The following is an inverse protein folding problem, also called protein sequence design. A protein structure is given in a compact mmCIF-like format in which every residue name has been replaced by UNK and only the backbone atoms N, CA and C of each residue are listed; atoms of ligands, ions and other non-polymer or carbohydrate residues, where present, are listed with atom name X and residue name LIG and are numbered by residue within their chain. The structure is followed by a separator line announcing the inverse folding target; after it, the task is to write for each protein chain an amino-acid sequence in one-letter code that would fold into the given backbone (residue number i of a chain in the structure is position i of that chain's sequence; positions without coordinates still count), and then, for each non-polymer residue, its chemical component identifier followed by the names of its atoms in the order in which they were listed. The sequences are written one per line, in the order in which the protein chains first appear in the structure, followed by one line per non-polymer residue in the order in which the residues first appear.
data_IF_494261850703
#
_entry.id   IF_494261850703
#
_cell.length_a   1.000
_cell.length_b   1.000
_cell.length_c   1.000
_cell.angle_alpha   90.00
_cell.angle_beta   90.00
_cell.angle_gamma   90.00
#
_symmetry.space_group_name_H-M   'P 1'
#
loop_
_entity.id
_entity.type
_entity.pdbx_description
1 polymer ?
#
# COMPACT_ATOMS: atom_id res chain seq x y z
N UNK A 1 49.08 -28.31 -60.58
CA UNK A 1 47.72 -27.24 -60.56
C UNK A 1 47.23 -27.44 -58.99
N UNK A 2 47.64 -25.97 -58.24
CA UNK A 2 46.99 -25.64 -56.81
C UNK A 2 45.59 -26.29 -55.97
N UNK A 3 45.81 -26.70 -55.65
CA UNK A 3 44.28 -27.39 -54.54
C UNK A 3 44.13 -26.22 -53.30
N UNK A 4 42.82 -25.97 -53.52
CA UNK A 4 42.04 -24.89 -52.57
C UNK A 4 41.57 -25.42 -51.30
N UNK A 5 42.35 -25.30 -50.33
CA UNK A 5 41.53 -26.11 -49.12
C UNK A 5 40.77 -25.01 -48.42
N UNK A 6 39.39 -25.56 -48.20
CA UNK A 6 38.14 -25.34 -47.28
C UNK A 6 38.62 -25.03 -45.80
N UNK A 7 38.83 -24.06 -45.24
CA UNK A 7 38.50 -23.38 -44.02
C UNK A 7 37.45 -23.41 -43.35
N UNK A 8 36.37 -24.64 -42.65
CA UNK A 8 35.42 -24.03 -42.55
C UNK A 8 35.43 -23.70 -41.31
N UNK A 9 34.75 -22.36 -41.01
CA UNK A 9 34.98 -21.48 -40.46
C UNK A 9 33.40 -21.75 -39.11
N UNK A 10 33.63 -22.33 -38.10
CA UNK A 10 32.55 -23.21 -36.96
C UNK A 10 32.25 -21.53 -35.88
N UNK A 11 31.25 -20.67 -36.74
CA UNK A 11 30.82 -19.78 -35.96
C UNK A 11 29.73 -20.67 -34.82
N UNK A 12 30.51 -20.33 -33.39
CA UNK A 12 29.77 -20.62 -32.08
C UNK A 12 28.97 -19.42 -31.74
N UNK A 13 27.71 -19.35 -31.87
CA UNK A 13 26.71 -18.57 -31.46
C UNK A 13 26.41 -18.78 -29.93
N UNK A 14 27.20 -17.68 -29.06
CA UNK A 14 26.36 -17.85 -27.90
C UNK A 14 25.39 -17.02 -27.80
N UNK A 15 24.50 -17.94 -27.41
CA UNK A 15 23.07 -17.21 -27.13
C UNK A 15 23.20 -16.70 -25.99
N UNK A 16 23.85 -15.52 -25.41
CA UNK A 16 23.16 -14.56 -23.93
C UNK A 16 21.13 -14.96 -24.19
N UNK A 17 20.86 -15.37 -23.42
CA UNK A 17 20.36 -15.34 -22.37
C UNK A 17 20.11 -14.39 -21.71
N UNK A 18 20.19 -13.48 -21.89
CA UNK A 18 19.60 -12.06 -21.05
C UNK A 18 18.17 -12.02 -20.18
N UNK A 19 18.31 -12.93 -19.13
CA UNK A 19 16.79 -12.95 -18.44
C UNK A 19 16.82 -11.33 -18.05
N UNK A 20 15.53 -11.11 -18.75
CA UNK A 20 14.73 -9.66 -18.71
C UNK A 20 14.31 -9.26 -17.10
N UNK A 21 15.46 -8.91 -16.09
CA UNK A 21 15.08 -8.89 -15.02
C UNK A 21 13.83 -7.71 -14.97
N UNK A 22 12.45 -7.79 -15.16
CA UNK A 22 11.70 -6.93 -15.00
C UNK A 22 11.52 -5.95 -13.91
N UNK A 23 12.40 -5.37 -13.16
CA UNK A 23 12.30 -4.19 -12.06
C UNK A 23 10.68 -3.52 -12.73
N UNK A 24 9.96 -4.22 -11.89
CA UNK A 24 8.81 -3.83 -11.89
C UNK A 24 8.86 -2.02 -11.06
N UNK A 25 8.56 -1.26 -11.73
CA UNK A 25 8.90 0.13 -11.23
C UNK A 25 7.77 0.05 -10.54
N UNK A 26 7.37 -0.18 -9.25
CA UNK A 26 6.31 -0.11 -8.16
C UNK A 26 5.98 1.78 -8.08
N UNK A 27 5.03 2.22 -7.52
CA UNK A 27 5.24 3.95 -7.32
C UNK A 27 4.04 4.23 -6.35
N UNK A 28 3.34 3.35 -5.28
CA UNK A 28 2.32 3.48 -4.34
C UNK A 28 3.52 4.40 -3.27
N UNK A 29 2.79 5.34 -2.79
CA UNK A 29 3.47 5.87 -1.46
C UNK A 29 2.31 5.35 -0.15
N UNK A 30 2.50 6.18 1.31
CA UNK A 30 1.89 5.96 2.49
C UNK A 30 2.59 7.06 3.28
N UNK A 31 2.23 8.20 3.66
CA UNK A 31 2.43 9.11 5.01
C UNK A 31 1.37 8.66 6.37
N UNK A 32 2.15 9.08 7.36
CA UNK A 32 1.76 9.76 8.10
C UNK A 32 1.52 10.56 8.90
N UNK A 33 0.62 11.63 9.08
CA UNK A 33 1.06 13.28 10.06
C UNK A 33 0.33 12.82 11.13
N UNK A 34 1.04 12.93 11.91
CA UNK A 34 0.38 13.29 13.50
C UNK A 34 0.60 15.03 13.90
N UNK A 35 -1.06 15.40 14.28
CA UNK A 35 -1.24 16.92 14.33
C UNK A 35 -1.80 16.81 16.03
N UNK A 36 -1.44 18.45 16.40
CA UNK A 36 -2.00 18.51 17.80
C UNK A 36 -3.84 18.76 17.99
N UNK A 37 -4.56 19.20 17.16
CA UNK A 37 -5.78 19.48 17.75
C UNK A 37 -6.70 18.76 16.80
N UNK A 38 -5.88 17.69 15.61
CA UNK A 38 -7.00 16.88 14.69
C UNK A 38 -6.60 15.54 14.50
N UNK A 39 -5.87 15.20 15.34
CA UNK A 39 -5.66 13.83 15.79
C UNK A 39 -4.51 12.83 14.41
N UNK A 40 -4.42 12.17 13.80
CA UNK A 40 -3.45 11.48 13.40
C UNK A 40 -4.32 10.79 11.49
N UNK A 41 -4.03 11.84 10.90
CA UNK A 41 -4.30 11.91 8.99
C UNK A 41 -3.16 10.34 8.48
N UNK A 42 -3.58 9.36 7.67
CA UNK A 42 -3.08 8.97 6.38
C UNK A 42 -3.30 9.18 5.59
N UNK A 43 -1.76 9.18 4.66
CA UNK A 43 -2.20 9.45 3.11
C UNK A 43 -1.59 8.17 2.16
N UNK A 44 -2.11 7.91 1.60
CA UNK A 44 -2.00 7.13 0.70
C UNK A 44 -2.18 7.02 -1.10
N UNK A 45 -1.44 6.75 -1.59
CA UNK A 45 -1.04 6.63 -3.45
C UNK A 45 -1.16 5.27 -4.34
N UNK A 46 -2.37 5.04 -4.56
CA UNK A 46 -2.13 3.63 -5.32
C UNK A 46 -1.54 4.28 -6.87
N UNK A 47 -0.54 3.18 -7.15
CA UNK A 47 0.30 3.72 -8.58
C UNK A 47 0.56 2.15 -9.17
N UNK A 48 -1.05 2.06 -9.50
CA UNK A 48 -0.57 0.66 -10.71
C UNK A 48 -0.48 0.95 -11.69
N UNK A 49 -0.47 -0.19 -12.97
CA UNK A 49 0.00 -0.40 -13.85
C UNK A 49 -1.19 -0.29 -15.07
N UNK A 50 -2.13 -0.52 -14.29
CA UNK A 50 -3.91 -0.61 -14.79
C UNK A 50 -4.66 -0.75 -14.21
N UNK A 51 -6.44 -0.56 -14.46
CA UNK A 51 -7.30 -0.22 -13.63
C UNK A 51 -7.55 -1.46 -13.06
N UNK A 52 -7.63 -1.53 -11.68
CA UNK A 52 -7.41 -2.51 -10.40
C UNK A 52 -8.54 -2.36 -10.02
N UNK A 53 -9.90 -2.41 -10.57
CA UNK A 53 -11.41 -2.13 -10.12
C UNK A 53 -11.32 -1.80 -8.70
N UNK A 54 -11.28 -1.00 -8.04
CA UNK A 54 -11.33 -0.85 -6.43
C UNK A 54 -12.69 -0.82 -5.82
N UNK A 55 -12.92 -1.16 -5.01
CA UNK A 55 -14.24 -1.04 -3.99
C UNK A 55 -14.09 -0.71 -2.44
N UNK A 56 -14.98 -0.21 -1.94
CA UNK A 56 -14.98 0.17 -0.79
C UNK A 56 -15.72 -0.92 0.37
N UNK A 57 -15.44 -1.20 1.10
CA UNK A 57 -16.13 -2.35 1.81
C UNK A 57 -16.09 -1.67 3.42
N UNK A 58 -17.25 -1.82 3.69
CA UNK A 58 -17.29 -2.24 5.54
C UNK A 58 -17.74 -3.31 5.68
N UNK A 59 -17.36 -3.50 7.05
CA UNK A 59 -17.72 -5.16 7.61
C UNK A 59 -17.52 -4.61 8.73
N UNK A 60 -18.85 -5.62 9.53
CA UNK A 60 -19.23 -5.54 10.99
C UNK A 60 -18.14 -6.74 11.54
N UNK A 61 -17.97 -6.67 13.03
CA UNK A 61 -17.63 -7.18 13.94
C UNK A 61 -17.98 -8.65 13.82
N UNK A 62 -17.85 -9.47 14.34
CA UNK A 62 -18.21 -11.19 14.46
C UNK A 62 -18.28 -11.70 13.08
N UNK A 63 -17.65 -11.63 11.88
CA UNK A 63 -17.66 -12.56 11.26
C UNK A 63 -16.26 -13.46 11.56
N UNK A 64 -16.26 -14.39 10.45
CA UNK A 64 -15.16 -15.25 10.71
C UNK A 64 -14.55 -15.55 9.44
N UNK A 65 -13.47 -15.77 9.21
CA UNK A 65 -13.07 -15.64 8.14
C UNK A 65 -11.20 -16.62 7.50
N UNK A 66 -11.46 -17.27 6.85
CA UNK A 66 -10.37 -17.97 6.41
C UNK A 66 -9.09 -16.78 5.64
N UNK A 67 -7.47 -17.16 6.39
CA UNK A 67 -6.51 -16.79 5.74
C UNK A 67 -6.09 -17.07 4.76
N UNK A 68 -6.29 -18.48 4.59
CA UNK A 68 -5.71 -19.41 3.21
C UNK A 68 -6.08 -20.66 2.64
N UNK A 69 -6.81 -20.87 1.38
CA UNK A 69 -7.23 -21.94 1.13
C UNK A 69 -6.24 -23.67 1.37
N UNK A 70 -5.91 -23.67 2.60
CA UNK A 70 -5.16 -24.77 3.19
C UNK A 70 -5.34 -25.18 4.65
N UNK A 71 -5.29 -26.15 5.01
CA UNK A 71 -6.09 -27.17 6.48
C UNK A 71 -4.84 -25.99 7.06
N UNK A 72 -3.81 -25.63 7.13
CA UNK A 72 -2.57 -25.01 8.21
C UNK A 72 -2.93 -23.24 8.27
N UNK A 73 -4.02 -22.81 7.71
CA UNK A 73 -4.61 -21.38 6.98
C UNK A 73 -4.83 -21.05 8.71
N UNK A 74 -4.51 -19.81 8.99
CA UNK A 74 -4.92 -18.66 9.95
C UNK A 74 -6.49 -18.51 9.86
N UNK A 75 -7.52 -18.78 11.09
CA UNK A 75 -8.71 -18.21 11.12
C UNK A 75 -8.87 -17.10 12.02
N UNK A 76 -9.62 -15.82 12.11
CA UNK A 76 -9.83 -15.36 12.73
C UNK A 76 -11.23 -14.72 12.62
N UNK A 77 -11.90 -14.64 13.91
CA UNK A 77 -13.09 -13.80 14.31
C UNK A 77 -12.72 -12.35 14.07
N UNK A 78 -13.58 -11.28 13.65
CA UNK A 78 -13.13 -10.06 13.57
C UNK A 78 -13.54 -9.89 14.79
N UNK A 79 -12.93 -8.68 15.38
CA UNK A 79 -13.21 -8.13 16.84
C UNK A 79 -13.44 -6.71 16.83
N UNK A 80 -13.22 -6.18 15.42
CA UNK A 80 -13.49 -4.83 14.82
C UNK A 80 -13.95 -4.74 13.59
N UNK A 81 -15.37 -3.83 13.47
CA UNK A 81 -16.00 -3.36 12.43
C UNK A 81 -14.96 -2.15 12.10
N UNK A 82 -14.46 -2.43 10.21
CA UNK A 82 -13.50 -2.10 9.90
C UNK A 82 -14.06 -1.47 8.41
N UNK A 83 -13.56 -0.18 7.64
CA UNK A 83 -13.74 -0.04 6.55
C UNK A 83 -12.31 -0.17 5.89
N UNK A 84 -11.96 -0.64 4.37
CA UNK A 84 -11.36 -0.42 3.52
C UNK A 84 -11.61 -0.93 2.25
N UNK A 85 -10.01 -0.82 1.59
CA UNK A 85 -10.49 -0.77 -0.43
C UNK A 85 -9.71 -1.74 -0.71
N UNK A 86 -10.21 -2.51 -1.37
CA UNK A 86 -10.04 -3.80 -2.07
C UNK A 86 -9.73 -3.66 -3.81
N UNK A 87 -8.94 -4.18 -4.32
CA UNK A 87 -8.63 -4.28 -5.78
C UNK A 87 -8.81 -5.77 -6.08
N UNK A 88 -8.76 -6.19 -7.55
CA UNK A 88 -9.08 -7.16 -8.44
C UNK A 88 -10.44 -8.04 -8.17
N UNK A 89 -11.22 -7.45 -6.99
CA UNK A 89 -11.95 -8.26 -6.05
C UNK A 89 -11.24 -9.36 -5.63
N UNK A 90 -10.07 -9.26 -4.79
CA UNK A 90 -9.08 -10.27 -3.82
C UNK A 90 -8.84 -9.82 -2.58
N UNK A 91 -8.86 -8.80 -2.05
CA UNK A 91 -8.71 -8.44 -0.92
C UNK A 91 -8.25 -7.35 -0.24
N UNK A 92 -8.16 -7.10 0.63
CA UNK A 92 -8.35 -5.45 1.31
C UNK A 92 -6.93 -5.07 1.45
N UNK A 93 -6.49 -4.06 0.74
CA UNK A 93 -4.81 -3.67 0.59
C UNK A 93 -4.80 -2.10 1.62
N UNK A 94 -5.58 -1.58 2.09
CA UNK A 94 -5.98 -0.08 2.55
C UNK A 94 -7.17 -0.15 3.46
N UNK A 95 -6.88 0.33 4.96
CA UNK A 95 -7.90 0.18 5.55
C UNK A 95 -7.87 0.54 7.26
N UNK A 96 -8.70 0.85 7.63
CA UNK A 96 -8.94 1.25 9.45
C UNK A 96 -9.52 0.67 9.63
N UNK A 97 -9.90 0.42 11.25
CA UNK A 97 -11.37 0.14 11.98
C UNK A 97 -11.58 1.00 13.31
N UNK A 98 -12.58 1.04 13.82
CA UNK A 98 -13.47 1.34 14.70
C UNK A 98 -12.72 1.67 15.83
N UNK A 99 -11.34 1.47 16.27
CA UNK A 99 -10.42 1.61 16.68
C UNK A 99 -9.35 2.58 16.76
N UNK A 100 -9.48 3.05 15.37
CA UNK A 100 -8.49 3.66 15.02
C UNK A 100 -7.15 3.68 14.72
N UNK A 101 -6.93 2.13 14.81
CA UNK A 101 -6.09 1.45 13.46
C UNK A 101 -6.26 0.83 12.36
N UNK A 102 -4.77 0.99 11.64
CA UNK A 102 -5.28 1.17 10.24
C UNK A 102 -3.72 0.33 9.92
N UNK A 103 -4.06 -0.36 8.60
CA UNK A 103 -3.28 -0.88 8.01
C UNK A 103 -2.91 -0.50 6.65
N UNK A 104 -1.84 -1.04 5.56
CA UNK A 104 -1.90 -0.70 4.24
C UNK A 104 -0.62 -1.35 3.91
N UNK A 105 -1.24 -1.98 2.37
CA UNK A 105 0.14 -2.69 1.87
C UNK A 105 0.29 -2.26 0.31
N UNK A 106 1.56 -2.19 0.24
CA UNK A 106 2.38 -1.52 -0.45
C UNK A 106 3.17 -2.45 -1.32
N UNK A 107 3.37 -2.40 -2.84
CA UNK A 107 4.14 -3.55 -3.59
C UNK A 107 5.73 -3.72 -3.08
N UNK A 108 6.48 -4.71 -2.79
CA UNK A 108 8.16 -4.48 -2.48
C UNK A 108 8.61 -6.38 -3.15
N UNK A 109 9.42 -6.07 -4.09
CA UNK A 109 10.00 -7.29 -5.19
C UNK A 109 10.64 -8.16 -3.92
N UNK A 110 11.04 -7.70 -2.83
CA UNK A 110 11.89 -8.15 -2.09
C UNK A 110 11.15 -9.77 -1.18
N UNK A 111 9.59 -9.13 -1.08
CA UNK A 111 8.97 -10.01 -0.01
C UNK A 111 9.48 -11.35 -0.85
N UNK A 112 9.53 -12.51 0.46
CA UNK A 112 10.00 -13.69 0.19
C UNK A 112 9.07 -14.59 1.30
N UNK A 113 8.17 -15.19 1.27
CA UNK A 113 8.46 -16.07 2.56
C UNK A 113 8.70 -17.23 2.58
N UNK A 114 9.49 -17.37 2.07
CA UNK A 114 10.36 -18.57 2.68
C UNK A 114 9.67 -20.02 2.56
N UNK A 115 10.60 -21.23 2.91
CA UNK A 115 9.65 -22.45 2.64
C UNK A 115 8.33 -22.04 4.28
N UNK A 116 7.69 -23.20 4.12
CA UNK A 116 6.73 -23.32 5.33
C UNK A 116 7.19 -23.55 6.85
N UNK A 117 6.65 -22.83 7.41
CA UNK A 117 7.45 -23.20 9.07
C UNK A 117 6.86 -23.98 9.86
N UNK A 118 6.68 -25.13 10.60
CA UNK A 118 6.44 -25.74 11.58
C UNK A 118 5.81 -24.89 12.81
N UNK A 119 4.40 -25.07 12.96
CA UNK A 119 3.64 -24.45 14.27
C UNK A 119 3.69 -22.82 14.02
N UNK A 120 3.68 -22.05 12.88
CA UNK A 120 3.05 -20.67 12.49
C UNK A 120 1.54 -20.75 11.41
N UNK A 121 0.30 -20.01 11.66
CA UNK A 121 -0.32 -20.12 11.06
C UNK A 121 -0.59 -19.46 9.63
N UNK A 122 -0.84 -19.78 8.60
CA UNK A 122 -0.53 -18.93 7.28
C UNK A 122 -1.82 -18.18 6.95
N UNK A 123 -1.20 -17.06 5.94
CA UNK A 123 -2.08 -16.10 5.98
C UNK A 123 -2.02 -15.66 4.25
N UNK A 124 -2.23 -15.61 3.62
CA UNK A 124 -2.10 -15.04 2.15
C UNK A 124 -2.00 -13.71 2.73
N UNK A 125 -0.44 -12.94 1.73
CA UNK A 125 -0.87 -11.71 1.81
C UNK A 125 -2.21 -10.44 1.00
N UNK A 126 -2.66 -11.03 0.31
CA UNK A 126 -3.90 -10.54 -0.56
C UNK A 126 -5.12 -10.46 0.71
N UNK A 127 -4.99 -10.88 2.09
CA UNK A 127 -5.62 -10.99 3.15
C UNK A 127 -5.22 -11.04 4.47
N UNK A 128 -3.89 -10.35 4.56
CA UNK A 128 -2.96 -10.21 5.75
C UNK A 128 -3.57 -8.46 6.43
N UNK A 129 -3.81 -7.60 5.27
CA UNK A 129 -4.45 -6.31 5.55
C UNK A 129 -5.79 -6.63 6.68
N UNK A 130 -6.81 -6.58 5.90
CA UNK A 130 -8.00 -7.44 6.81
C UNK A 130 -7.50 -8.59 7.59
N UNK A 131 -6.93 -8.84 8.00
CA UNK A 131 -6.73 -9.96 9.35
C UNK A 131 -6.69 -8.76 10.53
N UNK A 132 -5.52 -7.94 9.83
CA UNK A 132 -4.82 -6.75 10.53
C UNK A 132 -6.12 -5.74 11.47
N UNK A 133 -6.58 -4.91 10.51
CA UNK A 133 -8.07 -4.23 10.85
C UNK A 133 -8.70 -4.72 11.29
N UNK A 134 -9.63 -6.18 11.26
CA UNK A 134 -10.13 -7.00 12.27
C UNK A 134 -9.82 -7.21 13.66
N UNK A 135 -8.49 -7.53 13.34
CA UNK A 135 -8.13 -8.08 14.82
C UNK A 135 -7.05 -7.42 15.73
N UNK A 136 -6.83 -6.45 15.48
CA UNK A 136 -6.23 -5.62 16.37
C UNK A 136 -6.24 -4.02 16.91
N UNK A 137 -6.58 -3.49 17.68
CA UNK A 137 -7.08 -2.24 18.08
C UNK A 137 -5.38 -0.76 18.08
N UNK A 138 -4.51 -1.36 18.00
CA UNK A 138 -3.56 -0.91 18.12
C UNK A 138 -1.93 -1.32 17.32
N UNK A 139 -0.92 -0.57 16.75
CA UNK A 139 -0.05 -1.00 15.93
C UNK A 139 1.27 -2.07 17.47
N UNK A 140 1.15 -1.72 18.35
CA UNK A 140 1.60 -2.36 19.59
C UNK A 140 0.96 -3.94 19.74
N UNK A 141 -0.26 -4.07 19.64
CA UNK A 141 -1.04 -5.41 19.77
C UNK A 141 -0.98 -6.18 18.71
N UNK A 142 -0.85 -5.78 17.32
CA UNK A 142 -0.54 -6.35 16.49
C UNK A 142 1.16 -6.71 16.24
N UNK A 143 1.95 -5.74 16.64
CA UNK A 143 3.15 -6.40 16.62
C UNK A 143 3.39 -7.61 17.71
N UNK A 144 3.00 -7.48 18.60
CA UNK A 144 3.04 -8.77 19.88
C UNK A 144 2.06 -10.35 19.06
N UNK A 145 1.60 -9.83 18.16
CA UNK A 145 1.25 -11.49 17.53
C UNK A 145 2.05 -11.70 15.58
N UNK A 146 2.95 -11.13 15.07
CA UNK A 146 3.20 -11.21 14.25
C UNK A 146 4.23 -13.01 13.96
N UNK A 147 4.80 -13.22 14.79
CA UNK A 147 5.82 -14.38 15.23
C UNK A 147 5.02 -15.65 15.50
N UNK A 148 3.93 -15.54 15.31
CA UNK A 148 2.70 -16.78 14.93
C UNK A 148 2.18 -17.00 13.54
N UNK A 149 2.66 -15.82 12.79
CA UNK A 149 2.16 -15.69 11.45
C UNK A 149 3.05 -15.99 9.93
N UNK A 150 2.84 -16.55 9.45
CA UNK A 150 3.53 -16.49 8.14
C UNK A 150 3.07 -16.42 6.94
N UNK A 151 3.26 -15.37 6.15
CA UNK A 151 2.89 -14.90 4.90
C UNK A 151 3.15 -15.82 4.10
N UNK A 152 2.03 -16.13 2.83
CA UNK A 152 1.74 -17.08 1.95
C UNK A 152 2.02 -16.26 0.30
N UNK A 153 2.34 -16.32 -0.28
CA UNK A 153 2.24 -15.45 -1.80
C UNK A 153 0.91 -15.45 -2.41
N UNK A 154 0.25 -14.75 -2.65
CA UNK A 154 -0.69 -14.89 -4.05
C UNK A 154 -0.21 -14.38 -5.07
N UNK A 155 -0.93 -14.96 -5.98
CA UNK A 155 -1.02 -14.42 -7.44
C UNK A 155 -1.85 -14.11 -8.38
N UNK A 156 -2.09 -13.26 -8.77
CA UNK A 156 -3.59 -12.56 -9.64
C UNK A 156 -3.00 -12.55 -10.95
N UNK A 157 -3.88 -13.30 -12.47
CA UNK A 157 -3.34 -13.78 -13.58
C UNK A 157 -2.28 -13.68 -14.08
N UNK A 158 -1.20 -14.39 -12.97
CA UNK A 158 -0.05 -14.61 -13.58
C UNK A 158 1.42 -13.88 -13.24
N UNK A 159 0.93 -12.77 -12.16
CA UNK A 159 1.80 -11.65 -11.15
C UNK A 159 1.63 -12.14 -9.61
N UNK A 160 2.71 -12.10 -9.35
CA UNK A 160 2.63 -12.18 -7.80
C UNK A 160 2.93 -11.18 -6.95
N UNK A 161 1.94 -11.12 -6.46
CA UNK A 161 1.19 -10.12 -5.74
C UNK A 161 2.12 -9.78 -4.32
N UNK A 162 3.31 -9.25 -4.77
CA UNK A 162 4.17 -9.44 -3.41
C UNK A 162 3.74 -7.64 -2.79
N UNK A 163 4.25 -7.75 -1.41
CA UNK A 163 4.07 -6.38 -0.92
C UNK A 163 4.90 -6.18 0.59
N UNK A 164 4.52 -4.85 0.95
CA UNK A 164 5.09 -4.90 2.84
C UNK A 164 4.06 -3.89 3.33
N UNK A 165 3.59 -3.72 4.41
CA UNK A 165 3.06 -3.27 5.34
C UNK A 165 3.38 -2.17 5.95
N UNK A 166 2.58 -0.92 6.29
CA UNK A 166 1.85 0.22 7.13
C UNK A 166 1.31 -0.08 8.09
N UNK A 167 1.62 -0.57 9.68
CA UNK A 167 0.62 0.12 10.40
C UNK A 167 0.76 0.87 11.22
N UNK A 168 -0.63 1.81 11.13
CA UNK A 168 -0.40 3.04 12.56
C UNK A 168 -1.28 2.93 13.43
N UNK A 169 -1.54 3.81 14.39
CA UNK A 169 -2.70 3.94 14.88
C UNK A 169 -3.28 5.59 15.69
N UNK A 170 -4.32 5.85 16.04
CA UNK A 170 -4.80 7.28 16.80
C UNK A 170 -3.86 7.66 17.91
N UNK A 171 -3.37 7.04 18.18
CA UNK A 171 -1.87 7.38 19.04
C UNK A 171 -0.69 7.94 18.61
N UNK A 172 -0.73 7.84 17.43
CA UNK A 172 0.61 8.21 16.11
C UNK A 172 1.39 7.09 16.03
N UNK A 173 1.28 6.26 16.45
CA UNK A 173 2.33 5.37 16.58
C UNK A 173 2.23 4.46 15.21
N UNK A 174 3.21 3.93 14.64
CA UNK A 174 4.09 3.41 13.59
C UNK A 174 4.67 2.00 12.80
N UNK A 175 4.41 1.82 12.40
CA UNK A 175 5.15 0.58 12.19
C UNK A 175 5.51 -0.11 10.34
N UNK A 176 6.67 -0.11 10.34
CA UNK A 176 6.86 -0.89 8.30
C UNK A 176 6.92 -2.26 8.78
N UNK A 177 6.67 -3.13 7.89
CA UNK A 177 6.81 -4.58 8.12
C UNK A 177 7.06 -5.04 6.49
N UNK A 178 7.91 -5.59 6.38
CA UNK A 178 8.52 -6.28 5.34
C UNK A 178 8.58 -7.91 5.93
N UNK A 179 8.35 -8.97 5.43
CA UNK A 179 8.46 -10.54 5.19
C UNK A 179 9.49 -10.71 4.11
N UNK A 180 10.95 -11.14 4.66
CA UNK A 180 11.92 -11.45 3.40
C UNK A 180 12.44 -12.39 4.50
N UNK A 181 12.57 -13.45 3.24
CA UNK A 181 13.24 -14.99 3.67
C UNK A 181 12.84 -15.90 4.54
N UNK A 182 11.62 -15.84 5.00
CA UNK A 182 10.41 -16.09 5.86
C UNK A 182 10.14 -15.57 7.19
N UNK A 183 11.13 -14.34 7.48
CA UNK A 183 11.01 -13.74 8.35
C UNK A 183 11.02 -12.43 8.49
N UNK A 184 10.12 -11.82 9.54
CA UNK A 184 9.30 -10.41 9.73
C UNK A 184 10.51 -9.66 9.74
N UNK A 185 10.53 -8.27 8.85
CA UNK A 185 11.43 -7.39 9.78
C UNK A 185 10.77 -6.44 9.99
N UNK A 186 10.80 -5.36 11.19
CA UNK A 186 10.28 -4.44 11.61
C UNK A 186 10.34 -3.44 12.36
N UNK A 187 10.47 -2.33 11.13
CA UNK A 187 11.11 -1.06 12.13
C UNK A 187 9.27 -0.24 12.89
N UNK A 188 9.49 0.01 14.12
CA UNK A 188 8.32 0.58 14.67
C UNK A 188 8.77 1.84 15.47
N UNK A 189 8.15 2.64 15.42
CA UNK A 189 7.85 3.91 15.98
C UNK A 189 7.27 5.23 15.06
N UNK A 190 7.56 6.19 15.73
CA UNK A 190 6.41 7.19 15.11
C UNK A 190 7.14 8.17 14.31
N UNK A 191 8.63 7.74 13.76
CA UNK A 191 9.38 8.38 13.09
C UNK A 191 9.58 7.35 11.91
N UNK A 192 8.91 6.11 11.86
CA UNK A 192 8.65 5.13 10.57
C UNK A 192 7.52 5.34 9.98
N UNK A 193 6.96 6.90 9.62
CA UNK A 193 5.86 7.44 9.08
C UNK A 193 5.70 7.81 7.71
N UNK A 194 6.52 7.72 6.65
CA UNK A 194 6.68 7.10 4.96
C UNK A 194 7.03 5.89 5.18
N UNK A 195 6.34 5.54 3.69
CA UNK A 195 6.38 4.49 3.02
C UNK A 195 6.42 4.35 1.54
N UNK A 196 7.36 4.09 0.90
CA UNK A 196 7.04 3.52 -0.62
C UNK A 196 7.69 2.21 -1.18
N UNK A 197 7.51 1.99 -2.39
CA UNK A 197 8.22 0.51 -2.56
C UNK A 197 9.86 -0.49 -2.66
N UNK A 198 9.87 -1.13 -3.36
CA UNK A 198 11.37 -1.56 -3.20
C UNK A 198 12.42 0.21 -3.65
N UNK A 199 13.69 -0.45 -3.08
CA UNK A 199 13.80 -1.64 -2.11
C UNK A 199 13.64 -1.58 -0.71
N UNK A 200 13.81 -2.49 0.39
CA UNK A 200 13.97 -2.74 1.33
C UNK A 200 14.01 -1.65 2.11
N UNK A 201 12.94 -1.38 3.38
CA UNK A 201 12.96 -0.27 4.27
C UNK A 201 13.97 0.56 4.81
N UNK A 202 15.06 -0.51 5.03
CA UNK A 202 16.23 0.06 5.86
C UNK A 202 17.08 0.87 4.31
N UNK A 203 17.21 0.34 3.41
CA UNK A 203 17.97 1.29 2.46
C UNK A 203 16.81 2.71 1.99
N UNK A 204 15.89 2.71 1.90
CA UNK A 204 15.19 3.89 2.34
C UNK A 204 15.53 4.88 3.23
N UNK A 205 15.44 4.39 4.32
CA UNK A 205 16.32 5.15 6.03
C UNK A 205 17.66 5.75 5.63
N UNK A 206 18.42 4.69 5.11
CA UNK A 206 19.58 5.05 4.84
C UNK A 206 19.91 6.14 3.69
N UNK A 207 18.97 6.02 2.68
CA UNK A 207 18.64 6.88 1.57
C UNK A 207 18.16 8.96 1.98
N UNK A 208 17.46 8.44 2.90
CA UNK A 208 17.03 10.03 3.67
C UNK A 208 17.77 10.28 4.50
N UNK A 209 18.87 9.47 5.53
CA UNK A 209 19.71 10.00 6.05
C UNK A 209 20.27 10.37 5.58
N UNK A 210 21.18 10.48 4.19
CA UNK A 210 22.03 10.84 3.76
C UNK A 210 21.45 12.27 2.79
N UNK A 211 19.95 12.35 2.56
CA UNK A 211 19.35 13.80 1.64
C UNK A 211 19.06 14.70 2.70
N UNK A 212 18.68 14.31 4.12
CA UNK A 212 18.04 15.18 5.23
C UNK A 212 18.96 16.03 5.00
N UNK A 213 20.22 16.29 5.63
CA UNK A 213 21.58 17.66 5.94
C UNK A 213 21.12 18.50 5.13
N UNK A 214 21.08 17.94 3.61
CA UNK A 214 20.85 19.06 2.31
C UNK A 214 19.67 19.92 2.33
N UNK A 215 18.81 18.80 2.77
CA UNK A 215 16.88 19.26 3.24
C UNK A 215 16.89 20.35 4.51
N UNK A 216 17.42 20.09 5.45
CA UNK A 216 17.83 20.71 6.37
C UNK A 216 18.45 22.50 6.44
N UNK A 217 19.71 21.98 5.92
CA UNK A 217 20.15 23.85 4.88
C UNK A 217 19.80 24.73 3.85
N UNK A 218 18.62 23.37 3.21
CA UNK A 218 18.00 24.57 2.45
C UNK A 218 17.06 25.94 2.53
N UNK A 219 17.74 27.07 3.05
CA UNK A 219 17.04 28.23 3.48
C UNK A 219 16.31 29.09 2.42
N UNK A 220 15.99 28.80 1.15
CA UNK A 220 15.57 29.13 -0.17
C UNK A 220 14.72 28.35 -0.64
N UNK A 221 14.22 27.48 -0.32
CA UNK A 221 13.55 26.52 -1.13
C UNK A 221 14.36 25.80 -1.99
N UNK A 222 15.15 25.86 -2.32
CA UNK A 222 15.85 25.37 -3.95
C UNK A 222 16.59 23.81 -3.39
N UNK A 223 16.42 23.34 -2.32
CA UNK A 223 17.21 22.11 -2.26
C UNK A 223 16.09 21.49 -3.42
N UNK A 224 17.12 20.38 -4.52
CA UNK A 224 16.92 19.55 -5.17
C UNK A 224 15.87 18.02 -4.83
N UNK A 225 15.07 18.25 -5.02
CA UNK A 225 13.98 17.56 -4.18
C UNK A 225 14.12 16.66 -5.49
N UNK A 226 14.51 15.44 -6.21
CA UNK A 226 14.41 14.03 -7.23
C UNK A 226 12.52 14.38 -7.43
N UNK A 227 12.35 14.97 -7.78
CA UNK A 227 11.36 15.22 -8.18
C UNK A 227 10.73 13.62 -9.01
N UNK A 228 10.31 12.75 -9.21
CA UNK A 228 10.53 11.43 -9.50
C UNK A 228 9.53 10.40 -9.05
N UNK A 229 9.54 9.38 -10.25
CA UNK A 229 8.20 8.52 -10.00
C UNK A 229 8.95 7.22 -9.38
N UNK A 230 10.62 7.23 -9.69
CA UNK A 230 11.25 6.15 -8.56
C UNK A 230 11.15 6.04 -7.14
N UNK A 231 10.80 5.00 -6.32
CA UNK A 231 10.05 4.85 -5.22
C UNK A 231 11.67 5.49 -4.01
N UNK A 232 12.71 5.43 -4.27
CA UNK A 232 13.61 5.59 -3.34
C UNK A 232 13.44 7.39 -3.54
N UNK A 233 13.20 8.18 -4.35
CA UNK A 233 13.31 9.86 -4.46
C UNK A 233 11.37 9.86 -4.21
N UNK A 234 10.50 9.63 -4.31
CA UNK A 234 9.39 9.72 -3.40
C UNK A 234 9.63 9.50 -2.32
N UNK A 235 10.27 8.80 -1.86
CA UNK A 235 10.56 7.81 -0.29
C UNK A 235 10.91 9.44 0.20
N UNK A 236 12.38 10.46 -0.40
CA UNK A 236 12.91 11.12 0.61
C UNK A 236 12.03 12.85 -0.24
N UNK A 237 11.15 12.56 -1.16
CA UNK A 237 10.74 13.41 -1.66
C UNK A 237 9.27 13.82 -0.62
N UNK A 238 8.49 12.71 -0.25
CA UNK A 238 7.52 12.78 0.99
C UNK A 238 7.77 13.06 2.50
N UNK A 239 8.97 12.53 2.43
CA UNK A 239 9.87 12.45 3.82
C UNK A 239 9.77 14.15 4.24
N UNK A 240 10.77 15.24 3.23
CA UNK A 240 10.72 16.22 3.09
C UNK A 240 9.76 17.20 3.22
N UNK A 241 8.80 16.71 2.03
CA UNK A 241 7.31 17.80 2.42
C UNK A 241 6.53 17.39 3.03
N UNK A 242 6.98 16.29 4.37
CA UNK A 242 5.81 16.28 5.13
C UNK A 242 6.07 17.27 6.53
N UNK A 243 7.76 17.04 6.64
CA UNK A 243 8.19 17.76 7.61
C UNK A 243 8.36 19.53 7.48
N UNK A 244 7.63 19.92 6.53
CA UNK A 244 7.37 21.13 6.14
C UNK A 244 5.79 21.60 6.46
N UNK A 245 4.87 20.63 6.81
CA UNK A 245 3.46 20.54 7.13
C UNK A 245 3.66 21.46 8.22
N UNK A 246 2.81 23.30 8.57
CA UNK A 246 2.32 23.15 9.86
C UNK A 246 1.16 22.78 10.06
N UNK A 247 0.98 22.77 11.25
CA UNK A 247 -0.55 22.58 12.00
C UNK A 247 -1.88 22.77 11.01
N UNK A 248 -2.36 21.69 10.81
CA UNK A 248 -4.21 22.39 10.89
C UNK A 248 -4.61 23.19 10.83
N UNK A 249 -5.31 24.53 10.69
CA UNK A 249 -6.37 25.29 10.84
C UNK A 249 -7.51 24.24 10.99
N UNK A 250 -8.02 23.25 10.47
CA UNK A 250 -9.26 22.22 10.74
C UNK A 250 -9.03 20.94 10.35
N UNK A 251 -10.18 20.21 10.40
CA UNK A 251 -9.59 18.95 9.89
C UNK A 251 -9.58 18.92 7.89
N UNK A 252 -10.18 19.80 7.51
CA UNK A 252 -10.38 19.58 5.90
C UNK A 252 -9.18 20.14 5.40
N UNK A 253 -8.60 21.32 6.06
CA UNK A 253 -6.96 21.69 6.38
C UNK A 253 -6.14 20.41 5.81
N UNK A 254 -6.53 20.05 7.29
CA UNK A 254 -5.54 18.62 7.40
C UNK A 254 -5.43 17.56 6.45
N UNK A 255 -6.53 17.41 5.73
CA UNK A 255 -6.43 16.25 4.70
C UNK A 255 -6.25 17.14 3.01
N UNK A 256 -6.28 18.64 3.00
CA UNK A 256 -5.91 18.97 1.84
C UNK A 256 -4.62 19.30 1.72
N UNK A 257 -4.00 19.63 2.91
CA UNK A 257 -2.34 19.68 3.05
C UNK A 257 -1.72 18.16 3.18
N UNK A 258 -2.08 17.64 3.79
CA UNK A 258 -1.56 15.66 3.17
C UNK A 258 -1.66 15.43 2.07
N UNK A 259 -2.72 15.72 1.45
CA UNK A 259 -3.11 15.17 0.08
C UNK A 259 -2.33 16.04 -1.04
N UNK A 260 -1.93 17.11 -0.98
CA UNK A 260 -0.81 18.33 -1.96
C UNK A 260 0.51 17.95 -1.37
N UNK A 261 0.95 17.07 -0.37
CA UNK A 261 2.55 17.12 -0.26
C UNK A 261 2.55 15.45 -0.82
N UNK A 262 1.75 14.79 -0.94
CA UNK A 262 1.99 12.85 -1.11
C UNK A 262 2.37 12.98 -2.91
N UNK A 263 2.99 12.52 -2.88
CA UNK A 263 3.57 12.61 -4.58
C UNK A 263 2.70 11.88 -5.06
N UNK A 264 2.31 12.21 -6.29
CA UNK A 264 1.71 11.77 -7.75
C UNK A 264 1.90 11.52 -8.95
N UNK A 265 1.77 10.67 -9.29
CA UNK A 265 2.42 10.72 -10.99
C UNK A 265 1.38 10.61 -11.66
N UNK A 266 1.50 11.90 -12.63
CA UNK A 266 0.69 12.15 -13.73
C UNK A 266 0.36 10.69 -14.64
N UNK A 267 -0.86 10.58 -15.10
CA UNK A 267 -1.06 9.71 -15.89
C UNK A 267 -0.10 9.84 -17.36
N UNK A 268 0.21 10.82 -17.99
CA UNK A 268 0.89 10.89 -19.33
C UNK A 268 2.60 10.72 -18.63
N UNK A 269 2.97 10.76 -17.62
CA UNK A 269 4.32 10.19 -17.20
C UNK A 269 4.95 9.33 -17.07
N UNK A 270 3.47 8.22 -16.78
CA UNK A 270 3.75 6.73 -16.21
C UNK A 270 4.14 6.15 -17.52
N UNK A 271 4.08 4.84 -17.12
CA UNK A 271 3.70 3.35 -18.23
C UNK A 271 4.59 4.13 -19.50
N UNK A 272 5.67 4.78 -19.56
CA UNK A 272 6.44 4.95 -20.42
C UNK A 272 7.18 3.78 -20.72
N UNK A 273 7.74 3.65 -21.40
CA UNK A 273 9.27 2.44 -21.65
C UNK A 273 10.27 2.97 -21.57
N UNK A 274 11.52 2.97 -20.87
CA UNK A 274 12.46 3.75 -20.94
C UNK A 274 14.09 2.67 -21.09
N UNK A 275 14.62 2.45 -22.33
CA UNK A 275 15.41 1.12 -23.08
C UNK A 275 14.66 -0.26 -22.48
N UNK A 276 13.55 0.05 -22.93
CA UNK A 276 12.73 -1.31 -23.14
C UNK A 276 11.70 -1.91 -21.79
N UNK A 277 11.60 -0.84 -20.28
CA UNK A 277 11.45 -1.19 -19.06
C UNK A 277 10.39 0.00 -18.92
N UNK A 278 8.91 -0.53 -18.37
CA UNK A 278 8.53 0.27 -18.01
C UNK A 278 8.78 1.06 -16.67
N UNK A 279 9.54 2.17 -16.49
CA UNK A 279 9.51 3.01 -15.60
C UNK A 279 8.18 3.91 -14.82
N UNK A 280 7.61 3.27 -13.60
CA UNK A 280 6.43 4.20 -13.01
C UNK A 280 5.31 3.97 -13.41
N UNK A 281 4.06 3.50 -12.61
CA UNK A 281 2.84 3.93 -12.76
C UNK A 281 2.08 4.85 -12.33
N UNK A 282 1.14 5.03 -13.24
CA UNK A 282 0.37 6.29 -12.67
C UNK A 282 -0.55 6.18 -11.49
N UNK A 283 -0.68 7.22 -10.50
CA UNK A 283 -1.71 7.11 -9.71
C UNK A 283 -2.87 7.26 -10.11
N UNK A 284 -3.62 6.03 -9.70
CA UNK A 284 -5.49 5.41 -9.70
C UNK A 284 -5.63 6.56 -8.97
N UNK A 285 -5.51 6.51 -7.87
CA UNK A 285 -6.53 7.00 -6.73
C UNK A 285 -5.62 7.50 -5.79
N UNK A 286 -5.73 8.19 -4.81
CA UNK A 286 -5.44 9.10 -3.52
C UNK A 286 -6.09 8.91 -2.60
N UNK A 287 -6.11 8.22 -1.28
CA UNK A 287 -6.77 8.11 0.19
C UNK A 287 -5.84 9.44 1.00
N UNK A 288 -6.84 9.63 1.35
CA UNK A 288 -6.76 10.43 2.83
C UNK A 288 -7.38 10.24 3.80
N UNK A 289 -7.25 9.73 4.72
CA UNK A 289 -8.41 9.45 6.20
C UNK A 289 -7.67 9.82 7.81
N UNK A 290 -8.48 9.96 8.23
CA UNK A 290 -8.12 10.34 9.89
C UNK A 290 -8.58 9.61 10.85
N UNK A 291 -7.69 8.97 11.61
CA UNK A 291 -8.37 7.54 12.64
C UNK A 291 -8.93 7.91 13.45
N UNK A 292 -9.44 9.29 14.07
CA UNK A 292 -10.28 10.21 15.09
C UNK A 292 -11.55 9.74 14.19
N UNK A 293 -11.76 11.09 13.58
CA UNK A 293 -12.90 11.27 13.15
C UNK A 293 -13.40 9.90 11.82
N UNK A 294 -12.48 9.05 11.43
CA UNK A 294 -12.64 7.78 10.63
C UNK A 294 -13.73 7.71 9.43
N UNK A 295 -12.54 8.81 9.33
CA UNK A 295 -13.35 9.18 7.52
C UNK A 295 -12.77 9.42 6.75
N UNK A 296 -13.16 8.45 5.32
CA UNK A 296 -12.00 8.16 4.47
C UNK A 296 -12.25 9.07 3.11
N UNK A 297 -11.17 9.84 2.72
CA UNK A 297 -11.21 10.40 1.36
C UNK A 297 -10.31 10.21 0.62
N UNK A 298 -11.49 10.02 -0.49
CA UNK A 298 -10.72 9.62 -1.94
C UNK A 298 -10.69 10.27 -2.97
N UNK A 299 -9.51 10.48 -3.71
CA UNK A 299 -9.47 10.89 -4.95
C UNK A 299 -9.30 9.91 -6.52
N UNK A 300 -9.92 9.97 -6.54
CA UNK A 300 -9.94 8.50 -8.53
C UNK A 300 -9.55 9.53 -9.67
N UNK A 301 -8.60 8.98 -10.05
CA UNK A 301 -8.36 10.11 -11.22
C UNK A 301 -7.21 8.95 -12.19
N UNK A 302 -8.02 7.94 -13.09
CA UNK A 302 -7.77 7.25 -13.87
C UNK A 302 -8.66 7.24 -15.03
N UNK A 303 -8.05 6.90 -16.28
CA UNK A 303 -8.66 6.49 -18.01
C UNK A 303 -9.43 7.99 -17.93
N UNK A 304 -10.80 7.92 -17.99
CA UNK A 304 -12.03 9.46 -18.28
C UNK A 304 -12.53 9.59 -17.01
N UNK A 305 -11.99 8.98 -15.90
CA UNK A 305 -12.80 9.52 -14.39
C UNK A 305 -11.96 10.20 -13.66
N UNK A 306 -12.72 11.31 -13.14
CA UNK A 306 -11.86 12.45 -12.15
C UNK A 306 -12.68 12.68 -10.72
N UNK A 307 -12.83 12.22 -9.84
CA UNK A 307 -13.66 12.15 -8.51
C UNK A 307 -13.29 12.17 -7.42
N UNK A 308 -13.89 13.19 -6.68
CA UNK A 308 -13.31 13.55 -5.30
C UNK A 308 -14.32 13.30 -3.82
N UNK A 309 -14.63 12.45 -3.32
CA UNK A 309 -15.55 12.04 -2.40
C UNK A 309 -15.11 11.51 -1.14
N UNK A 310 -16.11 11.24 0.12
CA UNK A 310 -15.71 10.67 1.46
C UNK A 310 -16.71 9.99 1.36
N UNK A 311 -16.33 9.12 2.37
CA UNK A 311 -17.33 8.00 3.27
C UNK A 311 -16.77 8.35 4.60
N UNK A 312 -17.81 8.19 5.28
CA UNK A 312 -18.10 8.45 6.85
C UNK A 312 -18.41 7.02 7.64
N UNK A 313 -17.07 6.08 7.90
CA UNK A 313 -17.34 5.27 8.40
C UNK A 313 -18.51 5.00 9.66
N UNK A 314 -18.50 6.28 10.90
CA UNK A 314 -19.58 6.30 12.05
C UNK A 314 -20.95 6.06 11.20
N UNK A 315 -20.85 6.94 9.95
CA UNK A 315 -22.76 6.13 9.25
C UNK A 315 -23.18 4.82 8.96
N UNK A 316 -21.68 4.39 9.31
CA UNK A 316 -22.09 2.47 8.39
C UNK A 316 -21.76 1.64 9.29
N UNK A 317 -21.40 2.07 10.41
CA UNK A 317 -20.68 1.15 11.86
C UNK A 317 -22.39 0.58 12.27
N UNK A 318 -23.30 -0.19 12.10
CA UNK A 318 -24.88 -0.53 12.18
C UNK A 318 -24.73 -1.35 12.29
N UNK A 319 -23.72 -2.72 12.42
CA UNK A 319 -23.62 -4.19 12.24
C UNK A 319 -23.97 -4.54 11.00
N UNK A 320 -23.88 -3.85 9.51
CA UNK A 320 -23.75 -5.29 8.43
C UNK A 320 -22.50 -4.81 7.42
N UNK A 321 -22.55 -5.33 6.65
CA UNK A 321 -21.61 -5.00 5.84
C UNK A 321 -22.41 -4.06 4.69
N UNK A 322 -21.20 -3.42 4.14
CA UNK A 322 -21.37 -2.58 2.89
C UNK A 322 -20.56 -1.99 1.49
N UNK A 323 -20.64 -2.17 0.39
CA UNK A 323 -20.30 -2.30 -0.57
C UNK A 323 -20.16 -1.37 -1.74
N UNK A 324 -19.29 -0.58 -2.14
CA UNK A 324 -18.85 -0.04 -3.51
C UNK A 324 -18.37 0.57 -4.37
N UNK A 325 -18.29 -0.19 -5.90
CA UNK A 325 -17.18 0.42 -6.84
C UNK A 325 -16.81 2.13 -6.70
N UNK A 326 -15.22 1.75 -6.26
CA UNK A 326 -14.75 3.46 -5.57
C UNK A 326 -14.24 4.07 -7.15
N UNK A 327 -14.34 3.40 -8.03
CA UNK A 327 -14.17 3.94 -9.51
C UNK A 327 -15.65 4.74 -10.16
N UNK A 328 -16.65 4.69 -9.87
CA UNK A 328 -17.57 5.00 -10.82
C UNK A 328 -17.43 6.46 -10.67
N UNK A 329 -17.80 7.27 -12.25
CA UNK A 329 -17.70 8.63 -12.06
C UNK A 329 -18.36 9.74 -11.94
N UNK A 330 -19.86 9.14 -10.87
CA UNK A 330 -20.46 9.88 -10.40
C UNK A 330 -20.28 10.49 -9.06
N UNK A 331 -19.17 9.85 -8.39
CA UNK A 331 -18.81 10.06 -6.70
C UNK A 331 -18.36 11.04 -6.09
N UNK A 332 -19.47 11.77 -5.63
CA UNK A 332 -18.61 13.13 -5.38
C UNK A 332 -19.35 13.44 -3.59
N UNK A 333 -18.42 14.54 -2.77
CA UNK A 333 -18.74 14.46 -1.50
C UNK A 333 -19.09 13.66 -0.45
N UNK A 334 -20.14 13.25 0.15
CA UNK A 334 -20.20 12.08 0.85
C UNK A 334 -20.80 11.13 0.32
N UNK A 335 -20.80 10.44 0.51
CA UNK A 335 -20.97 8.94 -0.66
C UNK A 335 -21.77 8.53 0.15
N UNK A 336 -21.75 8.37 1.74
CA UNK A 336 -21.85 7.01 2.95
C UNK A 336 -23.46 6.19 2.89
N UNK A 337 -24.55 7.07 2.26
CA UNK A 337 -25.86 7.33 2.22
C UNK A 337 -25.31 6.15 0.61
N UNK A 338 -24.58 6.15 -0.41
CA UNK A 338 -24.66 5.36 -1.65
C UNK A 338 -24.09 4.02 -1.51
N UNK A 339 -23.47 3.30 -0.54
CA UNK A 339 -22.94 1.96 -0.30
C UNK A 339 -24.04 1.23 -0.21
N UNK A 340 -24.56 -0.23 -1.05
CA UNK A 340 -25.01 -0.88 -0.64
C UNK A 340 -24.59 -2.08 0.50
N UNK A 341 -25.89 -2.78 0.93
CA UNK A 341 -25.79 -3.52 1.73
C UNK A 341 -24.94 -4.71 0.89
N UNK A 342 -23.82 -5.67 1.69
CA UNK A 342 -23.19 -6.48 0.54
C UNK A 342 -21.33 -7.11 1.45
N UNK A 343 -21.51 -8.40 1.36
CA UNK A 343 -20.59 -8.91 2.06
C UNK A 343 -18.79 -8.41 1.51
N UNK A 344 -18.92 -7.88 0.69
CA UNK A 344 -18.33 -7.21 0.19
C UNK A 344 -16.82 -8.27 -0.67
N UNK A 345 -15.85 -7.69 -0.65
CA UNK A 345 -14.50 -8.76 -1.53
C UNK A 345 -14.27 -9.80 -0.58
N UNK A 346 -14.41 -9.72 0.78
CA UNK A 346 -13.94 -10.44 2.14
C UNK A 346 -15.01 -11.90 2.25
N UNK A 347 -16.34 -11.35 1.42
CA UNK A 347 -17.69 -12.67 1.31
C UNK A 347 -17.23 -13.79 1.44
N UNK A 348 -16.25 -14.14 0.14
CA UNK A 348 -15.92 -14.92 -0.84
C UNK A 348 -15.00 -16.07 0.87
N UNK A 349 -14.52 -15.72 1.42
CA UNK A 349 -13.90 -16.22 2.52
C UNK A 349 -13.62 -16.20 3.96
N UNK A 350 -15.63 -16.14 3.78
CA UNK A 350 -16.13 -16.15 5.22
C UNK A 350 -16.35 -17.40 5.40
N UNK A 351 -16.69 -18.35 6.77
CA UNK A 351 -16.60 -19.32 7.30
C UNK A 351 -18.34 -19.56 7.46
N UNK A 352 -18.71 -20.24 7.22
CA UNK A 352 -20.28 -20.11 7.29
C UNK A 352 -20.61 -21.09 8.51
#
# INVERSE_FOLDING_TARGET
MKGFSKKVLLAASVAMAVGSISTAANACSRLVWETQDHGVFVSRTMDWMEANQPTIDVRHAGQTYRGYDKDDALTWTSKYASIGVSIYGVGIIDGFNEKGFAANALFLDEENPGAPQAGKQQIENSRFVAYLIDSFASVDEALKNLDSIQIQQFSHNGIEMKGHYSLEDASGDSAVLEYIDGAWQVHHGKQYDVMTNSPEYAQHLKNWQEAQPKAKSDVNGEFPIPGNINSAQRFIWNSYMKDQLKEPSSYTNGIAKLDSVTYKIPLDAANRPVNGEMRGYATLYGLVYNLDQKVMNVRYQYDDSYTQYSVDFNKLNDGHNYTIKADLPDLFGDISSRLEKGDGVMGQHLIK
#
